data_IF_849820452623
#
_entry.id   IF_849820452623
#
_cell.length_a   1.000
_cell.length_b   1.000
_cell.length_c   1.000
_cell.angle_alpha   90.00
_cell.angle_beta   90.00
_cell.angle_gamma   90.00
#
_symmetry.space_group_name_H-M   'P 1'
#
loop_
_entity.id
_entity.type
_entity.pdbx_description
1 polymer ?
#
# COMPACT_ATOMS: atom_id res chain seq x y z
N UNK A 1 -10.09 -19.93 63.00
CA UNK A 1 -11.37 -20.96 61.91
C UNK A 1 -10.61 -20.76 60.86
N UNK A 2 -10.11 -21.92 60.15
CA UNK A 2 -9.31 -22.27 58.81
C UNK A 2 -10.74 -22.01 57.84
N UNK A 3 -9.89 -20.93 56.79
CA UNK A 3 -10.97 -20.64 55.82
C UNK A 3 -11.39 -21.21 54.68
N UNK A 4 -12.13 -22.45 54.92
CA UNK A 4 -11.91 -23.60 53.98
C UNK A 4 -13.14 -22.75 53.23
N UNK A 5 -14.18 -21.97 53.36
CA UNK A 5 -14.99 -21.70 52.41
C UNK A 5 -13.99 -20.64 51.52
N UNK A 6 -13.35 -19.60 51.69
CA UNK A 6 -12.52 -19.37 50.97
C UNK A 6 -11.79 -19.60 50.11
N UNK A 7 -11.46 -20.98 50.28
CA UNK A 7 -10.60 -21.52 49.48
C UNK A 7 -10.98 -22.68 48.61
N UNK A 8 -12.29 -23.05 48.65
CA UNK A 8 -13.10 -23.70 48.31
C UNK A 8 -13.25 -22.66 46.33
N UNK A 9 -13.78 -21.21 46.98
CA UNK A 9 -14.32 -20.68 46.29
C UNK A 9 -13.09 -19.86 45.45
N UNK A 10 -12.19 -19.86 45.66
CA UNK A 10 -10.82 -19.70 44.98
C UNK A 10 -10.69 -20.60 44.09
N UNK A 11 -10.58 -22.28 44.41
CA UNK A 11 -10.52 -23.42 43.38
C UNK A 11 -12.05 -23.36 42.12
N UNK A 12 -12.91 -23.08 42.72
CA UNK A 12 -13.98 -22.68 41.83
C UNK A 12 -13.70 -21.73 40.58
N UNK A 13 -13.37 -20.23 40.80
CA UNK A 13 -12.90 -19.39 39.89
C UNK A 13 -11.62 -19.81 39.32
N UNK A 14 -10.67 -19.91 40.07
CA UNK A 14 -9.28 -20.44 39.14
C UNK A 14 -10.04 -21.75 38.47
N UNK A 15 -10.85 -22.48 38.61
CA UNK A 15 -11.13 -23.76 37.62
C UNK A 15 -11.87 -23.49 36.72
N UNK A 16 -13.09 -22.37 36.83
CA UNK A 16 -13.84 -22.13 35.86
C UNK A 16 -12.45 -21.26 34.38
N UNK A 17 -11.84 -20.23 35.29
CA UNK A 17 -10.80 -19.86 34.03
C UNK A 17 -10.32 -20.37 33.70
N UNK A 18 -9.62 -21.70 33.76
CA UNK A 18 -8.69 -22.70 33.41
C UNK A 18 -9.92 -23.05 32.08
N UNK A 19 -11.26 -23.85 32.30
CA UNK A 19 -11.98 -23.96 31.23
C UNK A 19 -12.33 -23.24 30.46
N UNK A 20 -12.60 -21.40 30.85
CA UNK A 20 -12.63 -20.84 29.96
C UNK A 20 -11.54 -20.33 29.05
N UNK A 21 -10.08 -20.20 29.54
CA UNK A 21 -8.79 -20.25 28.47
C UNK A 21 -8.96 -21.51 27.67
N UNK A 22 -8.86 -22.98 28.07
CA UNK A 22 -9.40 -24.08 26.85
C UNK A 22 -10.46 -23.88 25.66
N UNK A 23 -11.48 -23.06 26.58
CA UNK A 23 -12.33 -23.37 25.66
C UNK A 23 -12.01 -22.12 24.59
N UNK A 24 -11.59 -20.96 24.88
CA UNK A 24 -10.36 -19.65 24.19
C UNK A 24 -9.97 -20.34 23.16
N UNK A 25 -8.52 -21.32 23.60
CA UNK A 25 -8.19 -21.88 22.77
C UNK A 25 -8.29 -22.76 22.17
N UNK A 26 -9.10 -23.60 22.24
CA UNK A 26 -9.90 -24.34 20.95
C UNK A 26 -11.09 -23.51 20.08
N UNK A 27 -11.61 -22.30 20.21
CA UNK A 27 -11.93 -22.11 19.62
C UNK A 27 -11.02 -20.92 18.20
N UNK A 28 -10.47 -20.73 19.12
CA UNK A 28 -9.11 -19.86 18.44
C UNK A 28 -8.42 -20.95 17.27
N UNK A 29 -8.12 -21.95 17.57
CA UNK A 29 -7.62 -23.10 17.53
C UNK A 29 -8.50 -23.50 15.83
N UNK A 30 -9.36 -23.67 16.01
CA UNK A 30 -10.58 -23.82 14.88
C UNK A 30 -10.63 -22.61 14.09
N UNK A 31 -10.84 -21.28 14.31
CA UNK A 31 -10.42 -20.40 13.15
C UNK A 31 -9.35 -20.25 12.50
N UNK A 32 -8.07 -20.49 13.49
CA UNK A 32 -6.81 -20.50 12.63
C UNK A 32 -6.97 -21.34 11.82
N UNK A 33 -7.68 -23.10 11.45
CA UNK A 33 -7.22 -24.34 10.52
C UNK A 33 -8.46 -23.85 9.99
N UNK A 34 -9.31 -23.42 9.84
CA UNK A 34 -10.31 -22.49 9.07
C UNK A 34 -9.74 -21.79 7.61
N UNK A 35 -9.02 -20.59 8.48
CA UNK A 35 -8.11 -19.80 7.59
C UNK A 35 -7.10 -19.81 7.12
N UNK A 36 -6.80 -20.30 6.22
CA UNK A 36 -5.57 -21.15 5.49
C UNK A 36 -5.02 -20.27 4.53
N UNK A 37 -5.57 -19.39 3.83
CA UNK A 37 -5.63 -18.65 2.76
C UNK A 37 -4.64 -17.60 3.04
N UNK A 38 -3.43 -17.61 1.85
CA UNK A 38 -1.95 -16.85 1.76
C UNK A 38 -2.36 -16.12 0.82
N UNK A 39 -2.40 -14.80 0.96
CA UNK A 39 -1.71 -14.18 -0.44
C UNK A 39 -0.04 -14.12 -0.94
N UNK A 40 0.49 -14.47 -1.48
CA UNK A 40 1.56 -13.92 -2.08
C UNK A 40 1.80 -13.03 -3.70
N UNK A 41 2.69 -12.24 -3.18
CA UNK A 41 2.62 -10.96 -4.06
C UNK A 41 4.02 -10.18 -4.61
N UNK A 42 4.25 -9.72 -5.29
CA UNK A 42 5.44 -9.50 -5.53
C UNK A 42 5.70 -7.70 -6.13
N UNK A 43 6.33 -6.94 -5.79
CA UNK A 43 6.18 -5.39 -6.05
C UNK A 43 6.16 -5.13 -7.41
N UNK A 44 5.27 -3.71 -7.90
CA UNK A 44 5.26 -3.70 -9.29
C UNK A 44 6.26 -2.96 -10.17
N UNK A 45 6.99 -2.34 -9.49
CA UNK A 45 8.29 -1.98 -9.53
C UNK A 45 9.43 -2.99 -9.85
N UNK A 46 9.30 -4.19 -9.19
CA UNK A 46 10.20 -5.05 -9.24
C UNK A 46 9.99 -6.04 -10.67
N UNK A 47 8.43 -5.82 -10.68
CA UNK A 47 8.26 -6.44 -12.16
C UNK A 47 8.76 -5.66 -13.48
N UNK A 48 8.52 -4.43 -13.44
CA UNK A 48 9.64 -3.14 -14.73
C UNK A 48 10.86 -3.70 -14.20
N UNK A 49 11.51 -3.73 -13.64
CA UNK A 49 12.82 -3.64 -13.25
C UNK A 49 13.49 -4.90 -13.68
N UNK A 50 12.74 -5.96 -13.60
CA UNK A 50 13.41 -7.34 -14.23
C UNK A 50 12.60 -7.58 -15.25
N UNK A 51 12.31 -6.83 -15.88
CA UNK A 51 11.47 -7.27 -17.52
C UNK A 51 12.36 -6.04 -18.15
N UNK A 52 12.76 -4.90 -17.59
CA UNK A 52 13.76 -4.36 -18.21
C UNK A 52 15.28 -4.74 -18.32
N UNK A 53 15.51 -5.57 -17.16
CA UNK A 53 16.88 -6.31 -17.23
C UNK A 53 17.23 -7.68 -17.98
N UNK A 54 16.06 -7.85 -18.58
CA UNK A 54 15.82 -9.12 -19.14
C UNK A 54 15.44 -9.01 -20.69
N UNK A 55 15.35 -7.57 -20.75
CA UNK A 55 14.65 -7.63 -21.68
C UNK A 55 13.35 -7.62 -22.62
N UNK A 56 12.88 -7.63 -21.65
CA UNK A 56 11.37 -8.79 -22.05
C UNK A 56 10.26 -7.87 -21.63
N UNK A 57 8.85 -8.09 -21.81
CA UNK A 57 7.85 -7.26 -21.68
C UNK A 57 7.41 -7.51 -20.18
N UNK A 58 6.73 -6.42 -19.57
CA UNK A 58 6.36 -6.74 -17.97
C UNK A 58 5.44 -7.76 -18.11
N UNK A 59 4.63 -7.62 -19.30
CA UNK A 59 3.85 -8.64 -18.94
C UNK A 59 4.11 -10.52 -18.99
N UNK A 60 5.05 -10.69 -19.92
CA UNK A 60 5.91 -11.55 -19.48
C UNK A 60 6.53 -12.08 -18.42
N UNK A 61 7.03 -11.35 -17.40
CA UNK A 61 7.41 -11.51 -16.15
C UNK A 61 5.83 -11.87 -15.46
N UNK A 62 5.12 -10.98 -15.88
CA UNK A 62 3.65 -11.73 -14.44
C UNK A 62 3.13 -12.59 -15.32
N UNK A 63 3.01 -13.30 -16.42
CA UNK A 63 2.63 -14.50 -17.19
C UNK A 63 3.38 -15.71 -16.41
N UNK A 64 4.91 -15.16 -16.64
CA UNK A 64 6.01 -16.55 -15.66
C UNK A 64 5.70 -16.88 -14.20
N UNK A 65 5.11 -15.62 -13.39
CA UNK A 65 4.85 -15.41 -12.28
C UNK A 65 3.25 -16.58 -11.66
N UNK A 66 2.78 -16.46 -12.69
CA UNK A 66 1.76 -16.90 -12.98
C UNK A 66 1.47 -18.37 -12.16
N UNK A 67 0.88 -18.75 -11.41
CA UNK A 67 0.40 -19.90 -10.37
C UNK A 67 1.06 -19.79 -9.01
N UNK A 68 2.84 -19.27 -8.75
CA UNK A 68 2.74 -19.21 -7.52
C UNK A 68 2.95 -17.89 -7.18
N UNK A 69 2.09 -16.89 -7.74
CA UNK A 69 1.60 -15.61 -6.83
C UNK A 69 0.34 -14.93 -7.28
N UNK A 70 -0.14 -14.48 -6.51
CA UNK A 70 -1.69 -14.42 -6.52
C UNK A 70 -2.12 -12.85 -6.66
N UNK A 71 -0.89 -11.64 -6.38
CA UNK A 71 -1.63 -10.13 -5.91
C UNK A 71 -0.02 -9.46 -6.68
N UNK A 72 -0.63 -8.21 -6.76
CA UNK A 72 0.41 -7.58 -7.13
C UNK A 72 0.69 -5.81 -6.35
N UNK A 73 1.37 -5.44 -5.98
CA UNK A 73 1.45 -4.56 -4.49
C UNK A 73 2.12 -3.26 -5.50
N UNK A 74 1.01 -2.11 -5.99
CA UNK A 74 1.02 -0.88 -6.51
C UNK A 74 1.14 0.40 -5.52
N UNK A 75 2.26 1.00 -5.45
CA UNK A 75 2.56 1.79 -4.72
C UNK A 75 1.85 2.71 -5.33
N UNK A 76 1.58 4.07 -4.36
CA UNK A 76 1.25 5.14 -5.05
C UNK A 76 2.72 5.72 -5.58
N UNK A 77 2.64 6.51 -6.65
CA UNK A 77 4.08 7.21 -7.13
C UNK A 77 4.20 8.46 -6.62
N UNK A 78 5.28 8.96 -6.12
CA UNK A 78 5.77 10.28 -5.55
C UNK A 78 5.96 11.19 -7.06
N UNK A 79 5.92 12.43 -6.85
CA UNK A 79 6.36 13.53 -7.93
C UNK A 79 8.16 13.22 -8.17
N UNK A 80 8.40 12.66 -7.34
CA UNK A 80 10.18 12.58 -7.04
C UNK A 80 10.63 11.02 -7.77
N UNK A 81 9.81 10.08 -7.87
CA UNK A 81 9.71 9.20 -8.05
C UNK A 81 9.42 8.94 -9.54
N UNK A 82 8.78 9.84 -10.40
CA UNK A 82 8.50 10.05 -11.66
C UNK A 82 8.92 11.01 -12.18
N UNK A 83 10.15 11.57 -11.55
CA UNK A 83 10.92 12.22 -11.71
C UNK A 83 12.26 11.29 -11.69
N UNK A 84 12.58 10.63 -11.02
CA UNK A 84 13.03 9.72 -11.22
C UNK A 84 13.69 8.49 -12.26
N UNK A 85 12.14 8.01 -12.69
CA UNK A 85 11.47 7.13 -13.30
C UNK A 85 11.99 7.95 -15.03
N UNK A 86 12.12 9.21 -14.94
CA UNK A 86 12.04 10.15 -16.07
C UNK A 86 10.48 10.74 -16.86
N UNK A 87 9.68 10.04 -16.25
CA UNK A 87 8.02 10.36 -16.69
C UNK A 87 7.93 12.23 -16.33
N UNK A 88 8.69 12.70 -15.77
CA UNK A 88 8.33 13.84 -15.36
C UNK A 88 9.96 14.94 -15.44
N UNK A 89 9.86 15.38 -15.44
CA UNK A 89 10.55 17.24 -15.68
C UNK A 89 9.95 18.03 -14.59
N UNK A 90 11.03 18.26 -13.44
CA UNK A 90 10.70 19.25 -12.55
C UNK A 90 11.47 20.92 -12.93
N UNK A 91 10.94 21.68 -13.17
CA UNK A 91 11.31 22.68 -13.01
C UNK A 91 10.88 24.20 -12.33
N UNK A 92 11.71 24.92 -11.67
CA UNK A 92 11.26 26.36 -11.50
C UNK A 92 10.77 27.11 -12.67
N UNK A 93 9.75 27.97 -12.30
CA UNK A 93 9.84 29.10 -13.04
C UNK A 93 10.45 29.98 -13.69
N UNK A 94 11.57 30.21 -12.74
CA UNK A 94 12.72 30.79 -13.63
C UNK A 94 13.64 30.16 -14.37
N UNK A 95 13.52 28.46 -14.63
CA UNK A 95 14.35 27.75 -15.06
C UNK A 95 13.60 27.39 -16.51
N UNK A 96 12.18 27.67 -16.09
CA UNK A 96 11.37 27.49 -17.40
C UNK A 96 11.13 28.57 -18.35
N UNK A 97 11.66 29.93 -17.69
CA UNK A 97 11.48 31.19 -18.39
C UNK A 97 12.74 30.96 -18.84
N UNK A 98 14.32 30.91 -18.44
CA UNK A 98 15.87 30.96 -19.30
C UNK A 98 15.70 29.95 -20.26
N UNK A 99 14.60 28.73 -20.49
CA UNK A 99 14.77 27.49 -21.17
C UNK A 99 14.17 28.20 -22.38
N UNK A 100 12.99 28.82 -22.67
CA UNK A 100 12.15 29.99 -23.63
C UNK A 100 12.79 30.99 -24.34
N UNK A 101 13.81 31.75 -23.21
CA UNK A 101 14.75 32.80 -23.33
C UNK A 101 16.11 32.20 -24.47
N UNK A 102 16.39 31.47 -23.89
CA UNK A 102 17.83 30.51 -24.72
C UNK A 102 17.54 29.59 -26.28
N UNK A 103 16.33 29.34 -25.60
CA UNK A 103 15.57 28.08 -26.78
C UNK A 103 15.59 28.24 -28.36
N UNK A 104 15.97 29.72 -28.70
CA UNK A 104 15.84 30.66 -30.16
C UNK A 104 15.34 29.49 -31.07
N UNK A 105 14.17 28.55 -30.96
CA UNK A 105 13.68 27.94 -32.02
C UNK A 105 13.60 26.20 -32.18
N UNK A 106 13.62 26.16 -30.64
CA UNK A 106 13.53 24.82 -30.17
C UNK A 106 12.56 24.16 -29.64
N UNK A 107 11.82 25.67 -28.65
CA UNK A 107 10.58 24.70 -27.34
C UNK A 107 10.04 26.70 -27.58
N UNK A 108 8.88 26.50 -28.20
CA UNK A 108 7.83 27.70 -28.25
C UNK A 108 6.82 27.67 -26.94
N UNK A 109 6.83 29.24 -27.05
CA UNK A 109 5.89 29.78 -25.33
C UNK A 109 4.43 28.50 -25.42
N UNK A 110 3.88 28.65 -24.39
CA UNK A 110 2.84 27.34 -24.24
C UNK A 110 1.76 28.27 -25.22
N UNK A 111 1.32 26.87 -26.14
CA UNK A 111 -0.04 27.46 -27.13
C UNK A 111 -1.29 26.62 -25.72
N UNK A 112 -1.92 27.81 -25.47
CA UNK A 112 -3.28 27.10 -24.81
C UNK A 112 -4.50 27.76 -25.20
N UNK A 113 -5.56 27.01 -24.83
CA UNK A 113 -6.90 27.46 -25.18
C UNK A 113 -7.28 28.66 -24.27
N UNK A 114 -6.71 29.80 -24.54
CA UNK A 114 -7.46 31.43 -24.07
C UNK A 114 -7.27 31.59 -22.43
N UNK A 115 -6.51 31.02 -22.05
CA UNK A 115 -6.48 31.45 -20.50
C UNK A 115 -5.02 31.65 -19.36
N UNK A 116 -4.08 30.94 -20.24
CA UNK A 116 -2.71 30.63 -20.28
C UNK A 116 -1.33 31.98 -20.91
N UNK A 117 -1.06 33.47 -20.46
CA UNK A 117 -0.30 33.87 -20.90
C UNK A 117 0.95 34.25 -20.38
N UNK A 118 1.39 33.66 -19.52
CA UNK A 118 2.30 34.14 -18.57
C UNK A 118 3.09 32.85 -17.80
N UNK A 119 4.30 32.42 -18.01
CA UNK A 119 4.82 31.81 -16.89
C UNK A 119 5.59 32.41 -15.66
N UNK A 120 4.73 32.13 -14.58
CA UNK A 120 5.75 32.50 -13.71
C UNK A 120 6.70 32.04 -12.80
N UNK A 121 7.36 33.13 -12.80
CA UNK A 121 8.81 32.93 -12.00
C UNK A 121 8.63 32.14 -10.85
N UNK A 122 7.96 32.21 -10.31
CA UNK A 122 7.78 31.95 -8.56
C UNK A 122 6.91 30.56 -8.43
N UNK A 123 6.43 29.84 -9.60
CA UNK A 123 5.44 28.69 -9.60
C UNK A 123 6.54 27.53 -10.47
N UNK A 124 5.96 26.37 -9.97
CA UNK A 124 6.72 24.92 -10.39
C UNK A 124 5.80 24.48 -11.31
N UNK A 125 6.50 23.96 -12.35
CA UNK A 125 6.05 23.82 -13.60
C UNK A 125 6.88 21.73 -13.62
N UNK A 126 5.78 21.39 -14.14
CA UNK A 126 6.21 19.61 -14.33
C UNK A 126 5.69 19.45 -15.63
N UNK A 127 7.35 18.74 -16.49
CA UNK A 127 6.73 18.45 -17.71
C UNK A 127 6.79 16.83 -18.14
N UNK A 128 5.87 16.35 -18.62
CA UNK A 128 5.42 15.45 -18.77
C UNK A 128 5.96 14.51 -20.30
N UNK A 129 5.87 13.46 -20.56
CA UNK A 129 6.30 12.81 -21.72
C UNK A 129 4.68 12.31 -22.18
N UNK A 130 3.88 11.84 -20.94
CA UNK A 130 2.37 11.35 -21.30
C UNK A 130 1.26 12.09 -20.32
N UNK A 131 0.18 12.43 -21.42
CA UNK A 131 -0.59 13.08 -20.74
C UNK A 131 -1.95 12.64 -19.87
N UNK A 132 -1.50 11.50 -20.08
CA UNK A 132 -2.01 10.51 -18.75
C UNK A 132 -1.73 10.66 -17.37
N UNK A 133 -0.49 10.57 -17.56
CA UNK A 133 0.25 10.65 -15.85
C UNK A 133 0.26 12.42 -15.87
N UNK A 134 0.28 13.53 -16.74
CA UNK A 134 -0.15 14.64 -16.49
C UNK A 134 -1.83 14.78 -15.65
N UNK A 135 -2.89 13.87 -16.42
CA UNK A 135 -3.95 14.49 -16.10
C UNK A 135 -4.40 13.64 -14.29
N UNK A 136 -3.67 12.88 -14.18
CA UNK A 136 -3.42 11.70 -12.90
C UNK A 136 -2.92 12.80 -11.67
N UNK A 137 -1.50 12.71 -12.43
CA UNK A 137 -0.80 13.70 -11.29
C UNK A 137 -2.21 15.22 -11.03
N UNK A 138 -2.50 16.07 -12.38
CA UNK A 138 -3.19 17.57 -12.25
C UNK A 138 -4.36 17.22 -11.02
N UNK A 139 -5.13 15.99 -11.30
CA UNK A 139 -5.78 15.53 -10.26
C UNK A 139 -5.75 15.57 -8.93
N UNK A 140 -4.66 14.64 -8.42
CA UNK A 140 -4.18 14.35 -7.19
C UNK A 140 -3.86 15.64 -6.48
N UNK A 141 -2.73 16.64 -7.29
CA UNK A 141 -2.60 17.40 -6.56
C UNK A 141 -3.67 19.05 -6.68
N UNK A 142 -4.95 18.60 -7.12
CA UNK A 142 -5.73 19.53 -6.87
C UNK A 142 -6.33 19.19 -5.89
N UNK A 143 -6.72 18.02 -5.43
CA UNK A 143 -7.51 17.65 -4.36
C UNK A 143 -6.79 17.34 -3.09
N UNK A 144 -5.38 16.80 -3.09
CA UNK A 144 -4.38 16.73 -1.64
C UNK A 144 -4.07 17.41 -1.20
N UNK A 145 -3.49 18.79 -1.64
CA UNK A 145 -3.77 20.14 -0.88
C UNK A 145 -4.81 21.10 -1.05
N UNK A 146 -5.08 21.55 0.25
CA UNK A 146 -5.65 22.72 0.50
C UNK A 146 -5.10 24.30 0.59
N UNK A 147 -5.77 25.26 -0.02
CA UNK A 147 -5.49 26.59 0.05
C UNK A 147 -6.27 27.05 -1.21
N UNK A 148 -5.60 28.35 -1.76
CA UNK A 148 -5.37 29.44 -2.90
C UNK A 148 -3.94 28.89 -3.55
N UNK A 149 -4.72 27.31 -4.45
CA UNK A 149 -3.96 27.25 -5.37
C UNK A 149 -4.25 27.16 -7.03
N UNK A 150 -3.31 27.24 -7.78
CA UNK A 150 -3.47 27.83 -9.24
C UNK A 150 -2.37 26.86 -10.02
N UNK A 151 -3.35 25.62 -10.45
CA UNK A 151 -2.73 24.22 -11.02
C UNK A 151 -3.16 24.75 -12.47
N UNK A 152 -2.36 24.83 -13.72
CA UNK A 152 -2.96 25.40 -15.06
C UNK A 152 -1.98 24.87 -16.17
N UNK A 153 -2.74 23.92 -17.00
CA UNK A 153 -2.10 22.79 -17.82
C UNK A 153 -1.68 23.47 -18.77
N UNK A 154 0.15 23.71 -19.32
CA UNK A 154 0.14 23.95 -21.33
C UNK A 154 0.30 22.82 -21.65
N UNK A 155 0.63 23.60 -22.77
CA UNK A 155 1.50 22.58 -24.35
C UNK A 155 2.76 23.02 -24.25
N UNK A 156 3.80 22.30 -24.34
CA UNK A 156 4.90 23.23 -24.84
C UNK A 156 5.32 22.24 -26.37
N UNK A 157 5.64 23.30 -27.44
CA UNK A 157 6.01 22.66 -28.88
C UNK A 157 7.52 22.78 -28.55
N UNK A 158 7.88 21.42 -29.05
CA UNK A 158 9.32 21.47 -28.88
C UNK A 158 9.65 20.81 -30.37
N UNK A 159 10.52 20.10 -31.12
CA UNK A 159 10.98 20.10 -32.24
C UNK A 159 10.78 18.61 -32.37
N UNK A 160 10.67 17.87 -31.23
CA UNK A 160 10.18 16.38 -31.22
C UNK A 160 8.62 16.35 -30.82
N UNK A 161 8.07 17.23 -30.96
CA UNK A 161 6.55 17.39 -30.47
C UNK A 161 6.05 18.13 -29.52
N UNK A 162 4.61 17.84 -29.33
CA UNK A 162 4.13 18.77 -28.12
C UNK A 162 4.21 17.83 -27.00
N UNK A 163 4.73 18.85 -25.80
CA UNK A 163 4.79 18.38 -24.49
C UNK A 163 3.99 18.70 -23.45
N UNK A 164 3.33 17.75 -22.70
CA UNK A 164 1.83 18.50 -21.29
C UNK A 164 3.15 19.04 -20.92
N UNK A 165 2.54 19.63 -19.87
CA UNK A 165 3.33 20.59 -18.86
C UNK A 165 2.20 21.03 -17.69
N UNK A 166 1.89 20.87 -16.84
CA UNK A 166 1.56 21.54 -15.13
C UNK A 166 2.08 22.38 -14.38
N UNK A 167 1.58 23.78 -14.32
CA UNK A 167 2.48 24.75 -13.77
C UNK A 167 1.44 25.16 -12.53
N UNK A 168 2.06 25.14 -11.51
CA UNK A 168 1.74 25.15 -10.07
C UNK A 168 2.21 25.97 -9.08
N UNK A 169 1.42 26.93 -8.36
CA UNK A 169 1.94 27.86 -7.26
C UNK A 169 2.64 27.02 -6.40
N UNK A 170 2.29 25.90 -5.89
CA UNK A 170 2.72 25.00 -5.10
C UNK A 170 4.18 25.01 -5.24
N UNK A 171 4.37 25.37 -4.32
CA UNK A 171 6.02 24.95 -4.63
C UNK A 171 7.15 23.40 -4.53
N UNK A 172 7.75 23.07 -5.12
CA UNK A 172 8.54 21.72 -5.45
C UNK A 172 8.59 21.29 -3.75
N UNK A 173 9.49 21.85 -2.43
CA UNK A 173 9.12 20.66 -1.65
C UNK A 173 7.90 20.49 -1.03
N UNK A 174 7.00 21.22 -1.40
CA UNK A 174 5.31 20.91 -1.17
C UNK A 174 4.72 19.59 -1.85
N UNK A 175 5.10 19.26 -3.33
CA UNK A 175 4.57 18.46 -4.02
C UNK A 175 5.25 17.57 -3.99
N UNK A 176 6.61 17.40 -3.99
CA UNK A 176 7.73 16.37 -4.29
C UNK A 176 7.38 15.17 -3.69
N UNK A 177 7.00 14.87 -2.67
CA UNK A 177 6.46 13.85 -2.00
C UNK A 177 5.65 13.32 -2.11
N UNK A 178 4.49 13.87 -2.26
CA UNK A 178 2.81 13.72 -2.02
C UNK A 178 2.61 12.18 -3.18
N UNK A 179 1.80 11.36 -2.64
CA UNK A 179 1.44 10.21 -3.14
C UNK A 179 0.22 10.71 -4.31
N UNK A 180 0.71 10.52 -5.99
CA UNK A 180 0.25 11.37 -6.72
C UNK A 180 -0.62 10.28 -7.50
N UNK A 181 -1.53 9.21 -7.19
CA UNK A 181 -1.92 8.05 -7.38
C UNK A 181 -1.16 6.77 -7.87
N UNK A 182 -1.62 5.92 -8.47
CA UNK A 182 -1.27 4.29 -9.05
C UNK A 182 -0.94 4.32 -10.43
N UNK A 183 0.27 3.65 -10.85
CA UNK A 183 0.44 3.31 -12.50
C UNK A 183 -0.73 2.77 -12.97
N UNK A 184 -2.06 3.64 -14.08
CA UNK A 184 -2.74 2.85 -14.25
C UNK A 184 -2.80 1.70 -15.38
N UNK A 185 -1.58 1.63 -16.15
CA UNK A 185 -0.97 0.86 -16.91
C UNK A 185 -0.69 -0.31 -16.55
N UNK A 186 -0.10 -0.47 -15.66
CA UNK A 186 0.16 -1.72 -14.69
C UNK A 186 -0.64 -1.98 -14.06
N UNK A 187 -1.47 -1.33 -13.49
CA UNK A 187 -3.08 -1.70 -12.51
C UNK A 187 -4.00 -2.48 -13.58
N UNK A 188 -3.96 -2.08 -14.72
CA UNK A 188 -4.76 -2.99 -15.63
C UNK A 188 -4.10 -4.16 -16.41
N UNK A 189 -3.08 -3.80 -16.71
CA UNK A 189 -2.26 -5.23 -17.17
C UNK A 189 -2.15 -6.37 -16.06
N UNK A 190 -2.06 -6.03 -14.52
CA UNK A 190 -2.53 -7.06 -13.94
C UNK A 190 -3.53 -7.47 -13.64
N UNK A 191 -4.49 -6.39 -13.71
CA UNK A 191 -5.62 -7.39 -14.02
C UNK A 191 -6.44 -8.05 -14.63
N UNK A 192 -5.63 -7.72 -15.83
CA UNK A 192 -6.18 -7.99 -17.49
C UNK A 192 -5.28 -9.60 -16.88
N UNK A 193 -4.26 -10.10 -16.72
CA UNK A 193 -3.61 -11.41 -16.45
C UNK A 193 -4.35 -11.72 -15.24
N UNK A 194 -4.95 -11.19 -14.10
CA UNK A 194 -6.00 -12.13 -13.02
C UNK A 194 -5.43 -12.17 -11.63
N UNK A 195 -4.52 -10.63 -11.65
CA UNK A 195 -3.75 -11.15 -9.88
C UNK A 195 -4.55 -9.81 -9.18
N UNK A 196 -5.04 -10.42 -8.11
CA UNK A 196 -4.88 -9.33 -7.00
C UNK A 196 -4.72 -7.57 -6.83
N UNK A 197 -5.14 -6.97 -6.74
CA UNK A 197 -4.41 -5.34 -6.41
C UNK A 197 -4.10 -5.28 -5.17
N UNK A 198 -2.59 -5.23 -4.51
CA UNK A 198 -2.59 -4.71 -3.00
C UNK A 198 -2.42 -3.36 -3.08
N UNK A 199 -3.05 -2.00 -3.09
CA UNK A 199 -2.72 -1.02 -3.16
C UNK A 199 -1.95 -0.40 -1.64
N UNK A 200 -0.67 0.31 -2.22
CA UNK A 200 -0.25 0.50 -0.86
C UNK A 200 0.05 2.15 -0.88
N UNK A 201 -0.92 2.86 -0.80
CA UNK A 201 -1.22 4.11 -0.26
C UNK A 201 -0.39 4.34 0.19
N UNK A 202 0.28 6.08 -0.07
CA UNK A 202 1.03 7.48 0.32
C UNK A 202 0.41 8.30 1.42
N UNK A 203 1.00 8.69 2.44
CA UNK A 203 0.40 10.07 2.69
C UNK A 203 0.64 11.10 2.10
N UNK A 204 -0.36 11.84 2.81
CA UNK A 204 -0.48 13.45 2.18
C UNK A 204 -1.13 14.13 3.63
N UNK A 205 -0.61 15.52 3.00
CA UNK A 205 -0.68 16.98 3.95
C UNK A 205 -2.43 17.11 4.19
N UNK A 206 -2.95 17.58 3.40
CA UNK A 206 -4.42 17.92 3.69
C UNK A 206 -5.48 17.08 3.45
N UNK A 207 -5.43 15.90 4.26
CA UNK A 207 -6.45 14.92 3.90
C UNK A 207 -7.88 15.57 4.66
N UNK A 208 -8.64 14.88 3.18
CA UNK A 208 -10.59 15.65 3.44
C UNK A 208 -11.09 14.30 2.76
N UNK A 209 -12.25 14.77 3.12
CA UNK A 209 -13.54 13.40 2.23
C UNK A 209 -12.93 13.65 0.57
N UNK A 210 -12.75 14.90 0.26
CA UNK A 210 -13.20 14.91 -1.39
C UNK A 210 -11.93 14.28 -1.67
N UNK A 211 -10.20 14.31 -0.58
CA UNK A 211 -9.16 13.27 -1.42
C UNK A 211 -9.34 11.95 -0.94
N UNK A 212 -10.00 11.78 0.52
CA UNK A 212 -10.39 9.93 0.37
C UNK A 212 -10.99 9.97 -0.65
N UNK A 213 -12.16 10.37 -1.50
CA UNK A 213 -12.88 9.85 -2.21
C UNK A 213 -12.35 9.64 -3.72
N UNK A 214 -11.04 10.21 -3.73
CA UNK A 214 -10.35 10.09 -4.87
C UNK A 214 -9.38 9.16 -4.88
N UNK A 215 -9.42 8.34 -3.92
CA UNK A 215 -8.32 7.30 -4.13
C UNK A 215 -9.58 6.35 -3.67
N UNK A 216 -10.53 6.05 -3.17
CA UNK A 216 -10.72 4.83 -2.62
C UNK A 216 -11.86 4.79 -4.06
N UNK A 217 -12.52 5.73 -4.59
CA UNK A 217 -13.37 5.63 -5.65
C UNK A 217 -12.67 4.59 -6.84
N UNK A 218 -11.39 5.18 -7.29
CA UNK A 218 -10.47 4.34 -8.28
C UNK A 218 -10.59 2.94 -7.52
N UNK A 219 -10.18 2.53 -6.34
CA UNK A 219 -10.06 1.56 -5.56
C UNK A 219 -11.13 0.46 -5.68
N UNK A 220 -12.71 0.88 -5.69
CA UNK A 220 -13.73 0.13 -5.91
C UNK A 220 -13.79 -0.32 -6.92
N UNK A 221 -13.16 -0.23 -8.38
CA UNK A 221 -13.12 -0.78 -9.53
C UNK A 221 -12.09 -1.77 -9.59
N UNK A 222 -11.18 -2.17 -9.26
CA UNK A 222 -10.27 -2.79 -9.33
C UNK A 222 -10.57 -4.37 -8.17
N UNK A 223 -10.02 -5.31 -8.62
CA UNK A 223 -9.94 -6.66 -7.58
C UNK A 223 -8.92 -6.54 -6.42
N UNK A 224 -9.64 -5.40 -5.33
CA UNK A 224 -8.16 -5.02 -4.44
C UNK A 224 -8.66 -6.12 -3.75
N UNK A 225 -7.35 -6.88 -3.04
CA UNK A 225 -7.56 -8.20 -1.79
C UNK A 225 -7.49 -7.69 -0.41
N UNK A 226 -6.39 -6.60 -0.34
CA UNK A 226 -6.05 -5.74 0.66
C UNK A 226 -5.78 -4.04 0.48
N UNK A 227 -6.11 -3.16 2.02
CA UNK A 227 -5.23 -2.04 1.90
C UNK A 227 -4.11 -1.51 2.56
N UNK A 228 -3.30 -1.05 2.55
CA UNK A 228 -2.44 -1.01 3.36
C UNK A 228 -1.53 0.25 3.11
N UNK A 229 -0.90 0.65 3.80
CA UNK A 229 0.22 2.29 3.49
C UNK A 229 2.03 1.90 3.54
N UNK A 230 2.25 3.00 2.44
CA UNK A 230 3.51 2.96 2.60
C UNK A 230 4.55 3.86 3.91
N UNK A 231 3.53 5.06 3.78
CA UNK A 231 4.47 5.92 5.19
C UNK A 231 4.42 5.44 6.36
N UNK A 232 5.42 6.21 7.41
CA UNK A 232 5.18 6.16 8.68
C UNK A 232 4.10 6.30 10.03
N UNK A 233 3.67 7.47 8.69
CA UNK A 233 2.56 8.32 9.31
C UNK A 233 1.52 7.90 8.32
N UNK A 234 0.28 7.57 8.61
CA UNK A 234 -0.63 7.09 7.68
C UNK A 234 -1.54 8.87 7.05
N UNK A 235 -2.20 8.87 6.39
CA UNK A 235 -2.93 10.37 5.83
C UNK A 235 -3.77 10.78 7.18
N UNK A 236 -3.58 11.87 7.12
CA UNK A 236 -4.08 12.52 8.30
C UNK A 236 -3.62 13.09 9.84
N UNK A 237 -2.27 12.43 9.94
CA UNK A 237 -1.50 12.48 11.18
C UNK A 237 -0.53 13.57 11.50
N UNK A 238 -0.50 14.22 11.88
CA UNK A 238 -0.37 15.63 12.25
C UNK A 238 -1.08 17.00 12.07
N UNK A 239 -2.50 16.45 11.71
CA UNK A 239 -3.81 17.15 11.31
C UNK A 239 -3.98 17.64 13.24
N UNK A 240 -4.94 19.23 13.27
CA UNK A 240 -5.57 19.07 14.50
C UNK A 240 -6.15 17.93 14.60
N UNK A 241 -6.56 17.87 16.13
CA UNK A 241 -7.43 16.60 16.88
C UNK A 241 -8.35 16.02 15.88
N UNK A 242 -9.72 17.20 15.72
CA UNK A 242 -10.61 16.65 15.17
C UNK A 242 -10.46 16.13 13.49
N UNK A 243 -9.82 16.88 13.13
CA UNK A 243 -9.44 17.03 11.51
C UNK A 243 -8.77 15.44 11.33
N UNK A 244 -7.82 15.39 11.90
CA UNK A 244 -7.18 14.02 12.37
C UNK A 244 -8.13 12.85 12.90
N UNK A 245 -8.93 12.93 13.59
CA UNK A 245 -9.89 11.62 14.26
C UNK A 245 -10.74 11.43 12.32
N UNK A 246 -11.45 12.38 12.01
CA UNK A 246 -12.00 12.58 11.10
C UNK A 246 -11.37 11.91 9.71
N UNK A 247 -10.00 12.09 9.07
CA UNK A 247 -9.29 11.41 8.48
C UNK A 247 -9.29 10.09 8.47
N UNK A 248 -8.75 9.94 9.93
CA UNK A 248 -8.90 8.37 9.93
C UNK A 248 -10.12 7.46 10.15
N UNK A 249 -11.11 8.08 10.81
CA UNK A 249 -12.42 7.50 10.37
C UNK A 249 -12.70 7.34 9.21
N UNK A 250 -12.20 8.26 8.29
CA UNK A 250 -12.52 8.43 6.19
C UNK A 250 -11.92 7.09 6.03
N UNK A 251 -10.45 6.80 6.02
CA UNK A 251 -9.29 6.42 5.98
C UNK A 251 -10.29 4.43 5.96
N UNK A 252 -10.82 4.85 7.73
CA UNK A 252 -11.64 3.29 8.08
C UNK A 252 -12.51 3.06 6.78
N UNK A 253 -13.70 3.71 6.78
CA UNK A 253 -14.74 3.32 5.96
C UNK A 253 -14.60 3.47 4.50
N UNK A 254 -13.50 4.20 4.00
CA UNK A 254 -12.79 3.80 2.54
C UNK A 254 -12.70 2.99 2.36
N UNK A 255 -12.19 1.83 2.93
CA UNK A 255 -11.36 0.42 3.48
C UNK A 255 -12.29 -0.70 3.36
N UNK A 256 -13.63 0.00 4.26
CA UNK A 256 -14.70 -1.05 4.46
C UNK A 256 -15.52 -1.04 3.44
N UNK A 257 -15.26 -0.05 2.61
CA UNK A 257 -16.25 0.05 1.12
C UNK A 257 -15.36 -1.04 0.23
N UNK A 258 -14.23 -1.35 0.09
CA UNK A 258 -13.85 -2.50 -0.63
C UNK A 258 -14.13 -3.57 -0.30
N UNK A 259 -14.53 -3.66 1.20
CA UNK A 259 -14.78 -5.31 1.64
C UNK A 259 -13.49 -5.93 2.23
N UNK A 260 -12.73 -5.28 1.80
CA UNK A 260 -11.29 -5.45 2.23
C UNK A 260 -10.55 -5.89 4.07
N UNK A 261 -9.48 -6.45 4.54
CA UNK A 261 -8.80 -6.08 5.33
C UNK A 261 -7.83 -5.00 5.19
N UNK A 262 -7.35 -3.93 6.12
CA UNK A 262 -6.08 -3.82 6.24
C UNK A 262 -5.00 -4.29 6.32
N UNK A 263 -3.74 -3.77 6.40
CA UNK A 263 -2.61 -4.37 6.90
C UNK A 263 -1.69 -3.86 7.88
N UNK A 264 -0.73 -4.49 8.93
CA UNK A 264 -0.03 -4.29 9.77
C UNK A 264 1.18 -5.20 9.03
N UNK A 265 2.17 -4.25 8.57
CA UNK A 265 3.47 -4.54 7.76
C UNK A 265 4.62 -5.04 9.45
N UNK A 266 4.97 -6.21 8.98
CA UNK A 266 6.20 -6.85 10.32
C UNK A 266 7.19 -5.90 10.70
N UNK A 267 7.63 -5.54 11.61
CA UNK A 267 8.77 -4.75 12.07
C UNK A 267 9.03 -3.10 11.47
N UNK A 268 7.57 -3.19 10.96
CA UNK A 268 6.89 -1.83 10.29
C UNK A 268 5.82 -0.78 11.05
N UNK A 269 6.26 -0.51 12.37
CA UNK A 269 4.92 0.79 12.26
C UNK A 269 4.39 1.77 12.52
N UNK A 270 3.07 1.83 12.37
CA UNK A 270 2.92 2.63 11.14
C UNK A 270 2.04 3.52 12.60
N UNK A 271 2.03 4.93 12.61
CA UNK A 271 1.01 5.95 13.65
C UNK A 271 -0.28 6.37 13.03
N UNK A 272 -1.22 6.20 13.25
CA UNK A 272 -2.85 6.26 13.14
C UNK A 272 -2.99 4.64 12.87
N UNK A 273 -2.34 3.53 12.52
CA UNK A 273 -2.66 2.75 12.39
C UNK A 273 -3.61 1.91 12.97
N UNK A 274 -3.65 2.06 14.44
CA UNK A 274 -4.30 1.14 15.36
C UNK A 274 -5.89 2.03 15.50
N UNK A 275 -6.12 3.39 14.93
CA UNK A 275 -7.12 3.93 15.23
C UNK A 275 -8.17 3.31 13.98
N UNK A 276 -7.59 3.10 12.51
CA UNK A 276 -7.65 2.78 11.55
C UNK A 276 -8.79 0.85 11.71
N UNK A 277 -7.60 0.81 12.59
CA UNK A 277 -7.55 -0.78 12.41
C UNK A 277 -9.12 -0.84 13.77
N UNK A 278 -9.04 0.19 14.39
CA UNK A 278 -10.40 0.04 15.16
C UNK A 278 -11.74 0.50 14.79
N UNK A 279 -11.97 1.39 13.95
CA UNK A 279 -12.88 1.55 12.84
C UNK A 279 -13.21 0.38 11.99
N UNK A 280 -11.86 -0.07 11.61
CA UNK A 280 -12.60 -1.40 10.81
C UNK A 280 -13.15 -2.53 11.82
N UNK A 281 -13.24 -2.51 13.19
CA UNK A 281 -13.17 -3.84 13.32
C UNK A 281 -12.70 -4.91 14.09
N UNK A 282 -11.45 -4.34 13.72
CA UNK A 282 -10.38 -5.29 13.74
C UNK A 282 -10.22 -6.31 12.21
N UNK A 283 -10.36 -5.28 11.50
CA UNK A 283 -10.78 -5.97 10.01
C UNK A 283 -9.32 -5.72 9.59
N UNK A 284 -7.69 -6.27 9.92
CA UNK A 284 -6.76 -6.68 10.00
C UNK A 284 -6.00 -8.29 9.71
N UNK A 285 -5.15 -7.70 8.89
CA UNK A 285 -4.39 -8.99 8.68
C UNK A 285 -2.57 -8.33 8.59
N UNK A 286 -1.64 -9.53 8.90
CA UNK A 286 -0.30 -9.09 8.92
C UNK A 286 0.36 -9.57 7.65
N UNK A 287 1.37 -8.51 7.18
CA UNK A 287 1.90 -8.60 5.72
C UNK A 287 3.72 -9.06 6.46
N UNK A 288 4.56 -10.04 5.58
CA UNK A 288 5.91 -10.22 6.05
C UNK A 288 6.60 -9.75 4.80
N UNK A 289 7.54 -9.46 4.89
CA UNK A 289 8.46 -8.96 3.84
C UNK A 289 9.92 -9.28 3.86
N UNK A 290 10.76 -9.81 3.17
CA UNK A 290 12.57 -9.43 3.55
C UNK A 290 12.65 -8.20 3.41
N UNK A 291 13.56 -7.20 4.00
CA UNK A 291 14.38 -5.90 3.11
C UNK A 291 14.80 -6.13 2.01
N UNK A 292 15.15 -5.86 1.09
CA UNK A 292 16.04 -5.72 -0.06
C UNK A 292 17.49 -5.25 0.54
N UNK A 293 18.17 -4.66 1.55
CA UNK A 293 19.44 -4.89 2.20
C UNK A 293 19.87 -6.54 2.46
N UNK A 294 18.70 -7.06 2.88
CA UNK A 294 19.05 -8.54 3.50
C UNK A 294 18.88 -9.61 2.01
N UNK A 295 18.15 -9.27 1.01
CA UNK A 295 17.84 -9.96 0.07
C UNK A 295 19.27 -10.03 -1.17
N UNK A 296 20.81 -8.98 -0.54
CA UNK A 296 21.26 -8.73 -0.96
C UNK A 296 22.41 -10.05 -0.64
N UNK A 297 22.05 -11.39 0.57
CA UNK A 297 23.30 -11.74 1.09
C UNK A 297 21.79 -12.92 1.79
N UNK A 298 20.90 -13.05 2.09
CA UNK A 298 20.03 -14.22 2.28
C UNK A 298 20.02 -15.35 0.99
N UNK A 299 19.80 -16.76 1.48
CA UNK A 299 20.06 -17.71 0.81
C UNK A 299 18.74 -18.09 0.58
N UNK A 300 18.25 -18.03 -1.02
CA UNK A 300 17.16 -18.93 -1.73
C UNK A 300 16.76 -19.74 -0.38
N UNK A 301 17.13 -21.09 -0.03
CA UNK A 301 16.41 -21.35 0.83
C UNK A 301 15.91 -20.87 2.54
N UNK A 302 17.09 -20.13 2.90
CA UNK A 302 16.61 -18.83 4.19
C UNK A 302 15.83 -18.60 3.58
N UNK A 303 15.18 -17.79 2.65
CA UNK A 303 14.19 -16.89 2.21
C UNK A 303 12.49 -17.98 2.62
N UNK A 304 12.87 -18.80 1.83
CA UNK A 304 11.72 -20.31 1.54
C UNK A 304 11.00 -20.38 3.05
N UNK A 305 12.48 -20.94 3.89
CA UNK A 305 12.02 -21.45 5.16
C UNK A 305 11.41 -19.90 6.04
N UNK A 306 12.33 -18.73 6.05
CA UNK A 306 11.65 -17.33 6.58
C UNK A 306 10.02 -16.93 5.76
N UNK A 307 9.68 -17.44 4.79
CA UNK A 307 8.01 -16.94 4.18
C UNK A 307 7.51 -18.08 5.01
N UNK A 308 7.59 -19.40 4.78
CA UNK A 308 7.30 -20.62 5.11
C UNK A 308 6.76 -20.41 6.58
N UNK A 309 7.88 -19.99 7.86
CA UNK A 309 7.60 -19.93 9.10
C UNK A 309 6.73 -18.40 9.38
N UNK A 310 7.17 -17.48 8.56
CA UNK A 310 6.32 -16.63 8.53
C UNK A 310 4.53 -16.72 8.74
N UNK A 311 4.04 -17.54 7.98
CA UNK A 311 2.68 -17.77 7.87
C UNK A 311 2.39 -18.75 8.57
N UNK A 312 2.96 -19.82 9.11
CA UNK A 312 3.17 -21.04 10.05
C UNK A 312 2.85 -20.58 11.37
N UNK A 313 3.83 -20.12 12.12
CA UNK A 313 4.23 -19.46 13.33
C UNK A 313 3.94 -17.75 13.71
N UNK A 314 3.60 -17.15 12.53
CA UNK A 314 3.59 -15.83 12.94
C UNK A 314 2.32 -15.44 12.70
N UNK A 315 1.10 -15.94 12.04
CA UNK A 315 -0.17 -16.06 11.35
C UNK A 315 0.32 -14.21 10.17
N UNK A 316 0.78 -15.38 9.09
CA UNK A 316 1.03 -13.95 8.43
C UNK A 316 0.14 -14.61 7.19
N UNK A 317 -0.75 -13.55 6.53
CA UNK A 317 -1.45 -14.02 5.40
C UNK A 317 -1.33 -13.29 4.16
N UNK A 318 0.02 -11.90 4.48
CA UNK A 318 0.69 -11.58 3.09
C UNK A 318 1.39 -11.70 3.14
N UNK A 319 2.13 -12.33 1.96
CA UNK A 319 3.97 -12.37 1.61
C UNK A 319 4.07 -11.35 0.63
N UNK A 320 4.65 -10.46 0.73
CA UNK A 320 5.41 -9.79 -0.11
C UNK A 320 6.57 -10.09 -0.72
N UNK A 321 6.71 -10.94 -1.44
CA UNK A 321 8.33 -11.40 -1.33
C UNK A 321 8.75 -10.39 -2.77
N UNK A 322 10.12 -10.50 -2.67
CA UNK A 322 11.04 -9.30 -3.79
C UNK A 322 11.74 -10.35 -4.20
N UNK A 323 12.28 -9.86 -5.50
CA UNK A 323 13.37 -10.85 -6.25
C UNK A 323 14.71 -10.85 -5.91
N UNK A 324 15.20 -11.92 -6.00
CA UNK A 324 17.01 -11.86 -5.78
C UNK A 324 17.47 -10.79 -7.13
N UNK A 325 18.42 -9.81 -6.72
CA UNK A 325 18.82 -9.05 -7.63
C UNK A 325 19.86 -9.56 -8.76
N UNK A 326 20.34 -10.76 -7.70
CA UNK A 326 21.43 -11.76 -8.83
C UNK A 326 20.86 -12.69 -9.51
N UNK A 327 19.30 -13.00 -9.85
CA UNK A 327 18.82 -14.08 -10.28
C UNK A 327 17.97 -13.78 -11.32
N UNK A 328 18.07 -14.40 -12.34
CA UNK A 328 17.18 -14.02 -13.95
C UNK A 328 15.51 -14.29 -13.55
N UNK A 329 14.90 -13.88 -14.81
CA UNK A 329 13.06 -14.51 -14.63
C UNK A 329 13.17 -15.43 -14.13
N UNK A 330 13.92 -16.57 -14.94
CA UNK A 330 13.60 -18.48 -14.76
C UNK A 330 13.68 -18.63 -13.08
N UNK A 331 14.96 -17.87 -12.84
CA UNK A 331 15.27 -18.81 -11.63
C UNK A 331 14.59 -17.54 -10.25
N UNK A 332 14.17 -16.48 -10.53
CA UNK A 332 12.94 -15.74 -9.40
C UNK A 332 11.93 -16.47 -9.85
N UNK A 333 11.41 -16.89 -10.64
CA UNK A 333 10.04 -17.95 -10.55
C UNK A 333 10.46 -19.21 -10.47
N UNK A 334 11.50 -19.46 -9.94
CA UNK A 334 11.55 -20.77 -9.07
C UNK A 334 11.59 -20.39 -7.70
N UNK A 335 12.47 -19.63 -7.50
CA UNK A 335 12.16 -19.14 -6.32
C UNK A 335 10.48 -19.00 -5.47
N UNK A 336 9.87 -18.37 -6.33
CA UNK A 336 8.40 -18.15 -5.96
C UNK A 336 7.83 -19.08 -5.88
N UNK A 337 8.13 -20.34 -6.84
CA UNK A 337 7.27 -21.47 -6.91
C UNK A 337 7.98 -22.35 -5.44
N UNK A 338 8.88 -22.47 -4.98
CA UNK A 338 9.13 -23.31 -3.94
C UNK A 338 8.61 -22.29 -2.59
N UNK A 339 8.50 -21.20 -2.61
CA UNK A 339 7.96 -20.85 -1.45
C UNK A 339 6.12 -20.98 -1.67
N UNK A 340 5.73 -21.37 -2.90
CA UNK A 340 4.73 -21.68 -3.27
C UNK A 340 3.80 -23.29 -2.50
N UNK A 341 4.99 -24.19 -2.93
CA UNK A 341 5.17 -25.45 -2.85
C UNK A 341 5.04 -25.48 -1.43
N UNK A 342 5.78 -24.60 -0.87
CA UNK A 342 6.32 -25.27 0.71
C UNK A 342 5.00 -24.75 1.66
N UNK A 343 4.39 -23.41 1.14
CA UNK A 343 3.02 -22.68 2.24
C UNK A 343 1.85 -24.60 1.43
N UNK A 344 1.81 -24.76 0.21
CA UNK A 344 0.65 -25.82 -0.16
C UNK A 344 1.20 -26.95 0.38
N UNK A 345 2.39 -27.87 1.21
CA UNK A 345 2.46 -28.73 2.25
C UNK A 345 2.27 -28.74 3.37
N UNK A 346 2.06 -27.40 3.27
CA UNK A 346 1.51 -26.72 5.17
C UNK A 346 0.27 -26.87 5.21
N UNK A 347 -0.54 -26.95 3.95
CA UNK A 347 -1.41 -27.45 3.98
C UNK A 347 -2.27 -25.89 3.37
N UNK A 348 -1.59 -24.76 2.82
CA UNK A 348 -1.96 -23.76 3.11
C UNK A 348 -3.02 -23.07 1.08
N UNK A 349 -3.95 -22.77 1.30
CA UNK A 349 -4.43 -22.34 0.00
C UNK A 349 -4.18 -21.14 0.19
N UNK A 350 -4.29 -20.05 -1.52
CA UNK A 350 -3.59 -18.85 -2.04
C UNK A 350 -4.76 -17.92 -2.28
N UNK A 351 -4.91 -16.92 -2.73
CA UNK A 351 -4.90 -15.49 -3.16
C UNK A 351 -5.58 -14.84 -1.61
N UNK A 352 -6.93 -13.77 -2.36
CA UNK A 352 -7.06 -12.82 -1.16
C UNK A 352 -7.20 -13.70 0.32
N UNK A 353 -6.53 -12.98 1.31
CA UNK A 353 -6.78 -13.20 2.63
C UNK A 353 -7.95 -12.76 3.39
N UNK A 354 -8.77 -13.73 4.03
CA UNK A 354 -9.72 -13.94 5.29
C UNK A 354 -9.22 -13.73 6.18
N UNK A 355 -10.26 -12.55 6.85
CA UNK A 355 -9.72 -12.37 8.29
C UNK A 355 -10.82 -13.29 8.71
N UNK A 356 -9.71 -13.86 10.58
CA UNK A 356 -10.06 -13.50 11.85
C UNK A 356 -11.08 -12.96 12.13
N UNK A 357 -12.33 -12.87 11.95
CA UNK A 357 -13.40 -12.31 12.11
C UNK A 357 -13.19 -11.91 13.61
N UNK A 358 -13.96 -10.69 14.20
CA UNK A 358 -13.72 -10.78 15.90
C UNK A 358 -14.50 -11.35 16.40
N UNK A 359 -13.73 -12.60 16.73
CA UNK A 359 -14.29 -13.49 18.01
C UNK A 359 -15.21 -12.62 18.94
N UNK A 360 -16.47 -13.26 18.88
CA UNK A 360 -17.96 -12.70 19.41
C UNK A 360 -17.83 -12.91 20.78
N UNK A 361 -16.71 -12.54 21.78
CA UNK A 361 -16.48 -12.55 22.75
C UNK A 361 -17.40 -11.56 23.70
N UNK A 362 -18.14 -11.97 24.62
CA UNK A 362 -19.23 -11.39 26.01
C UNK A 362 -18.21 -10.66 26.49
N UNK A 363 -18.51 -9.32 27.32
CA UNK A 363 -17.80 -8.73 28.34
C UNK A 363 -17.74 -9.31 29.59
N UNK A 364 -18.61 -10.27 29.69
CA UNK A 364 -18.45 -11.00 31.14
C UNK A 364 -17.95 -11.93 30.67
N UNK A 365 -17.47 -12.36 29.93
CA UNK A 365 -16.67 -13.66 29.53
C UNK A 365 -14.93 -13.43 29.63
N UNK A 366 -14.53 -11.72 29.08
CA UNK A 366 -13.12 -11.22 29.49
C UNK A 366 -13.37 -11.21 31.23
N UNK A 367 -14.31 -10.80 31.84
CA UNK A 367 -14.68 -10.12 33.58
C UNK A 367 -14.24 -11.46 34.29
N UNK A 368 -14.78 -12.61 33.93
CA UNK A 368 -14.80 -14.06 34.29
C UNK A 368 -13.04 -14.59 34.08
N UNK A 369 -12.44 -14.32 32.75
CA UNK A 369 -11.29 -14.73 33.30
C UNK A 369 -10.12 -13.76 33.93
N UNK A 370 -10.36 -12.32 33.82
CA UNK A 370 -9.67 -11.52 34.80
C UNK A 370 -10.28 -11.39 36.31
N UNK A 371 -11.16 -11.89 36.81
CA UNK A 371 -11.58 -12.58 37.66
C UNK A 371 -10.36 -14.05 38.37
N UNK A 372 -10.09 -14.29 37.72
CA UNK A 372 -10.04 -16.02 37.83
C UNK A 372 -8.29 -16.16 37.65
N UNK A 373 -7.33 -14.62 37.26
CA UNK A 373 -6.32 -14.33 37.17
C UNK A 373 -6.10 -13.82 38.51
N UNK A 374 -6.54 -12.82 38.83
CA UNK A 374 -6.98 -12.30 40.54
C UNK A 374 -6.96 -12.85 41.68
N UNK A 375 -7.87 -14.32 41.28
CA UNK A 375 -7.86 -15.36 42.31
C UNK A 375 -6.83 -16.00 42.40
#
# INVERSE_FOLDING_TARGET
MSNKSLKYILTIIITVGVLLSFYLAWERHQVEQTNKRVEVSVDWNQVELLAQQEDVEAADVLDKLKGAVTGVVFKEETIQELAASGDVVLKKGTELLWDLEIGQGSVQLPVENGAAQEVHADWTYLIFHDPDIMARVSENLAVKHQGEKKIVAYHLQSSGGTLPVLGTSLKEKEIINTGVGFDEKGLELAVDQGFNILPQIRSWKDVDEESLNLVFNRLEKLPVSVVFFNDQNLPGIGLPAKKQEAALQGLAEGISRLSVPTVMVEFFPQKGLQTVAQHLEKNIVRLHSIPESEMLSISQSRAVDRFTLAVTDRNIRVLLVRFFPNMNLADNALYLAEIHDSLEREGFSFGAPETLGSLPFSRFFTAALGLAVAA
#
